data_IF_275136922363
#
_entry.id   IF_275136922363
#
_cell.length_a   1.000
_cell.length_b   1.000
_cell.length_c   1.000
_cell.angle_alpha   90.00
_cell.angle_beta   90.00
_cell.angle_gamma   90.00
#
_symmetry.space_group_name_H-M   'P 1'
#
loop_
_entity.id
_entity.type
_entity.pdbx_description
1 polymer ?
#
# COMPACT_ATOMS: atom_id res chain seq x y z
N UNK A 1 18.32 -11.62 28.06
CA UNK A 1 16.77 -11.09 27.65
C UNK A 1 15.79 -12.50 27.20
N UNK A 2 14.62 -12.60 27.71
CA UNK A 2 14.18 -13.90 27.53
C UNK A 2 13.25 -13.79 25.80
N UNK A 3 13.86 -15.13 24.93
CA UNK A 3 13.30 -15.14 23.19
C UNK A 3 11.30 -15.09 23.41
N UNK A 4 10.69 -14.08 23.37
CA UNK A 4 9.60 -13.82 22.80
C UNK A 4 9.19 -14.62 21.12
N UNK A 5 8.05 -15.51 20.99
CA UNK A 5 7.94 -16.14 19.59
C UNK A 5 7.64 -14.93 19.04
N UNK A 6 7.18 -13.97 19.03
CA UNK A 6 6.98 -12.62 18.32
C UNK A 6 8.02 -11.92 18.34
N UNK A 7 8.93 -11.52 17.01
CA UNK A 7 10.25 -11.09 16.97
C UNK A 7 10.25 -9.38 17.35
N UNK A 8 11.13 -9.04 18.29
CA UNK A 8 10.73 -7.88 18.80
C UNK A 8 11.11 -6.25 17.54
N UNK A 9 10.32 -6.34 16.41
CA UNK A 9 11.00 -5.12 15.35
C UNK A 9 10.09 -4.22 15.64
N UNK A 10 9.26 -4.01 16.49
CA UNK A 10 8.45 -2.93 16.95
C UNK A 10 8.69 -2.25 18.13
N UNK A 11 8.46 -1.45 18.72
CA UNK A 11 8.48 -0.37 19.98
C UNK A 11 6.81 -0.78 20.30
N UNK A 12 5.99 -1.77 20.57
CA UNK A 12 4.63 -1.72 20.66
C UNK A 12 4.44 -1.32 22.45
N UNK A 13 3.16 -0.87 22.13
CA UNK A 13 2.19 -0.02 23.23
C UNK A 13 1.87 -1.16 24.43
N UNK A 14 1.88 -0.81 25.75
CA UNK A 14 1.73 -1.76 27.01
C UNK A 14 -0.08 -2.24 26.89
N UNK A 15 -0.27 -0.75 25.50
CA UNK A 15 -1.92 -1.56 25.51
C UNK A 15 -2.45 -2.84 24.72
N UNK A 16 -3.18 -3.71 25.21
CA UNK A 16 -2.86 -5.08 24.88
C UNK A 16 -4.86 -5.18 24.37
N UNK A 17 -5.65 -4.59 22.73
CA UNK A 17 -6.71 -4.58 22.69
C UNK A 17 -7.25 -6.19 22.50
N UNK A 18 -8.30 -6.44 22.74
CA UNK A 18 -8.68 -8.15 23.10
C UNK A 18 -10.31 -7.78 22.05
N UNK A 19 -11.33 -6.52 22.23
CA UNK A 19 -12.30 -6.02 21.48
C UNK A 19 -12.32 -5.03 20.87
N UNK A 20 -13.05 -4.50 19.44
CA UNK A 20 -13.09 -3.26 19.08
C UNK A 20 -14.69 -3.11 18.97
N UNK A 21 -14.86 -1.71 19.12
CA UNK A 21 -16.58 -1.00 18.59
C UNK A 21 -16.67 0.06 18.22
N UNK A 22 -16.92 0.59 16.88
CA UNK A 22 -17.15 1.24 16.46
C UNK A 22 -15.94 2.00 16.70
N UNK A 23 -15.57 3.44 16.83
CA UNK A 23 -14.05 3.65 17.36
C UNK A 23 -13.29 3.38 18.61
N UNK A 24 -13.61 2.63 19.55
CA UNK A 24 -13.14 2.31 20.52
C UNK A 24 -12.53 0.86 20.36
N UNK A 25 -11.14 0.97 21.01
CA UNK A 25 -10.72 -0.68 21.77
C UNK A 25 -11.14 -0.91 22.71
N UNK A 26 -10.87 -1.96 23.52
CA UNK A 26 -11.31 -2.70 24.45
C UNK A 26 -9.66 -3.47 25.16
N UNK A 27 -9.49 -3.27 26.07
CA UNK A 27 -8.13 -3.73 26.74
C UNK A 27 -8.85 -5.25 27.24
N UNK A 28 -7.54 -5.68 27.70
CA UNK A 28 -8.05 -7.31 28.38
C UNK A 28 -8.96 -6.95 30.03
N UNK A 29 -8.85 -5.99 30.62
CA UNK A 29 -9.34 -5.33 31.87
C UNK A 29 -10.38 -4.38 31.70
N UNK A 30 -11.37 -4.47 30.69
CA UNK A 30 -12.09 -3.68 30.16
C UNK A 30 -11.92 -2.58 29.96
N UNK A 31 -10.73 -1.61 30.06
CA UNK A 31 -10.49 -0.57 29.62
C UNK A 31 -10.49 0.41 28.26
N UNK A 32 -11.05 1.23 28.08
CA UNK A 32 -11.51 1.41 26.57
C UNK A 32 -10.86 2.67 26.33
N UNK A 33 -10.32 2.39 25.16
CA UNK A 33 -9.70 3.59 24.09
C UNK A 33 -10.07 3.75 22.76
N UNK A 34 -9.64 5.21 22.80
CA UNK A 34 -10.47 5.88 21.20
C UNK A 34 -9.31 5.68 20.58
N UNK A 35 -9.72 4.76 19.51
CA UNK A 35 -8.66 4.33 18.15
C UNK A 35 -8.46 5.73 17.34
N UNK A 36 -7.52 6.49 17.61
CA UNK A 36 -7.70 7.51 16.48
C UNK A 36 -6.19 6.95 15.63
N UNK A 37 -5.77 5.80 15.84
CA UNK A 37 -4.74 5.23 15.20
C UNK A 37 -5.16 4.05 13.74
N UNK A 38 -6.64 3.48 14.07
CA UNK A 38 -7.25 2.86 13.08
C UNK A 38 -6.42 1.97 12.08
N UNK A 39 -5.20 1.08 13.19
CA UNK A 39 -4.20 0.31 12.23
C UNK A 39 -3.66 0.97 10.90
N UNK A 40 -2.94 2.54 11.62
CA UNK A 40 -2.46 3.16 10.34
C UNK A 40 -3.56 3.70 9.23
N UNK A 41 -4.52 4.25 9.86
CA UNK A 41 -5.50 4.74 8.47
C UNK A 41 -5.95 3.49 7.72
N UNK A 42 -6.55 2.77 8.42
CA UNK A 42 -6.99 1.07 7.10
C UNK A 42 -8.00 1.06 7.64
N UNK A 43 -9.00 1.38 9.14
CA UNK A 43 -10.03 0.63 9.65
C UNK A 43 -10.91 1.82 9.55
N UNK A 44 -11.26 2.08 8.19
CA UNK A 44 -12.15 3.74 7.84
C UNK A 44 -13.20 3.43 8.62
N UNK A 45 -13.87 2.52 8.57
CA UNK A 45 -15.38 1.69 8.78
C UNK A 45 -15.42 1.48 10.79
N UNK A 46 -14.16 1.62 11.55
CA UNK A 46 -14.11 1.25 12.69
C UNK A 46 -14.01 -0.15 12.76
N UNK A 47 -14.36 -0.85 14.64
CA UNK A 47 -14.79 -1.98 14.41
C UNK A 47 -15.70 -2.93 14.16
N UNK A 48 -15.77 -3.89 14.14
CA UNK A 48 -16.84 -4.38 13.72
C UNK A 48 -17.92 -3.76 13.56
N UNK A 49 -18.01 -2.97 12.60
CA UNK A 49 -18.98 -2.14 11.40
C UNK A 49 -20.29 -3.15 11.04
N UNK A 50 -21.36 -3.26 11.22
CA UNK A 50 -22.46 -4.76 11.41
C UNK A 50 -22.62 -4.76 9.53
N UNK A 51 -22.75 -3.91 8.60
CA UNK A 51 -22.90 -4.20 7.39
C UNK A 51 -21.38 -5.12 6.99
N UNK A 52 -20.52 -4.47 7.01
CA UNK A 52 -19.14 -5.33 6.51
C UNK A 52 -19.19 -6.49 6.98
N UNK A 53 -19.00 -6.55 8.49
CA UNK A 53 -18.82 -7.88 8.82
C UNK A 53 -20.01 -9.11 8.82
N UNK A 54 -21.28 -8.85 8.47
CA UNK A 54 -22.28 -9.97 7.76
C UNK A 54 -21.75 -9.89 5.85
N UNK A 55 -21.32 -8.44 5.69
CA UNK A 55 -20.91 -9.23 3.97
C UNK A 55 -19.42 -9.98 4.04
N UNK A 56 -18.65 -9.74 5.06
CA UNK A 56 -17.35 -10.88 5.01
C UNK A 56 -17.85 -12.15 5.53
N UNK A 57 -18.85 -12.11 6.34
CA UNK A 57 -19.45 -13.73 6.98
C UNK A 57 -20.12 -14.15 5.70
N UNK A 58 -20.99 -13.76 4.99
CA UNK A 58 -21.48 -14.35 3.66
C UNK A 58 -20.58 -14.65 2.67
N UNK A 59 -19.93 -13.74 2.29
CA UNK A 59 -18.68 -14.25 1.03
C UNK A 59 -17.63 -15.11 1.54
N UNK A 60 -17.62 -14.93 3.08
CA UNK A 60 -15.92 -16.27 3.74
C UNK A 60 -16.75 -17.43 3.42
N UNK A 61 -18.47 -17.62 3.62
CA UNK A 61 -18.89 -18.37 3.73
C UNK A 61 -19.84 -19.14 1.76
N UNK A 62 -19.59 -18.43 1.15
CA UNK A 62 -19.63 -18.85 -0.05
C UNK A 62 -18.50 -19.24 -1.06
N UNK A 63 -17.37 -18.29 -1.00
CA UNK A 63 -16.23 -18.49 -1.87
C UNK A 63 -15.00 -17.89 -1.04
N UNK A 64 -14.23 -18.12 -0.93
CA UNK A 64 -13.07 -17.83 -0.23
C UNK A 64 -11.90 -17.20 -0.75
N UNK A 65 -11.64 -18.11 -2.09
CA UNK A 65 -10.19 -17.67 -2.61
C UNK A 65 -10.13 -18.76 -3.83
N UNK A 66 -9.81 -18.07 -4.87
CA UNK A 66 -9.30 -18.75 -6.64
C UNK A 66 -8.76 -18.66 -7.32
N UNK A 67 -7.72 -17.83 -6.98
CA UNK A 67 -6.78 -17.86 -7.62
C UNK A 67 -6.85 -16.48 -8.77
N UNK A 68 -5.39 -16.37 -9.41
CA UNK A 68 -5.81 -15.55 -10.38
C UNK A 68 -5.87 -16.21 -11.89
N UNK A 69 -6.24 -17.28 -11.68
CA UNK A 69 -6.63 -18.53 -12.89
C UNK A 69 -8.12 -18.52 -13.15
N UNK A 70 -8.82 -17.99 -12.24
CA UNK A 70 -10.17 -17.96 -12.45
C UNK A 70 -10.55 -16.32 -12.57
N UNK A 71 -11.84 -15.97 -13.12
CA UNK A 71 -12.62 -14.61 -13.23
C UNK A 71 -12.57 -14.39 -11.37
N UNK A 72 -13.03 -13.34 -11.52
CA UNK A 72 -14.04 -12.47 -10.08
C UNK A 72 -14.46 -11.65 -9.90
N UNK A 73 -16.24 -12.32 -10.44
CA UNK A 73 -17.27 -10.89 -10.82
C UNK A 73 -17.07 -9.87 -9.73
N UNK A 74 -16.80 -9.99 -8.46
CA UNK A 74 -16.68 -9.16 -7.63
C UNK A 74 -15.18 -8.48 -7.65
N UNK A 75 -14.50 -8.45 -8.02
CA UNK A 75 -12.95 -7.75 -8.09
C UNK A 75 -12.95 -7.49 -9.49
N UNK A 76 -13.84 -7.46 -10.62
CA UNK A 76 -14.08 -6.72 -11.84
C UNK A 76 -14.73 -5.45 -11.74
N UNK A 77 -15.98 -6.16 -10.96
CA UNK A 77 -16.82 -4.93 -10.78
C UNK A 77 -16.10 -3.67 -9.90
N UNK A 78 -15.55 -4.25 -8.67
CA UNK A 78 -14.74 -3.40 -8.07
C UNK A 78 -14.02 -2.40 -8.93
N UNK A 79 -12.75 -3.30 -9.90
CA UNK A 79 -11.96 -2.85 -10.63
C UNK A 79 -12.96 -1.49 -11.44
N UNK A 80 -13.57 -2.33 -12.38
CA UNK A 80 -14.24 -0.84 -13.01
C UNK A 80 -14.98 0.42 -12.18
N UNK A 81 -15.49 0.24 -10.96
CA UNK A 81 -16.18 1.29 -9.86
C UNK A 81 -14.71 2.14 -9.87
N UNK A 82 -13.37 1.63 -9.14
CA UNK A 82 -12.42 2.25 -9.87
C UNK A 82 -11.70 3.04 -10.52
N UNK A 83 -11.84 2.39 -12.09
CA UNK A 83 -11.84 2.95 -12.62
C UNK A 83 -12.57 4.53 -13.45
N UNK A 84 -14.13 4.13 -12.99
CA UNK A 84 -14.89 5.02 -13.21
C UNK A 84 -14.35 6.70 -12.09
N UNK A 85 -14.47 6.15 -11.28
CA UNK A 85 -13.78 7.00 -9.93
C UNK A 85 -12.68 7.88 -9.93
N UNK A 86 -11.53 7.20 -11.12
CA UNK A 86 -10.21 7.61 -11.16
C UNK A 86 -9.87 7.86 -12.63
N UNK A 87 -8.54 8.19 -12.30
CA UNK A 87 -7.66 8.91 -13.92
C UNK A 87 -7.49 7.16 -14.31
N UNK A 88 -7.33 5.97 -13.65
CA UNK A 88 -6.76 4.50 -14.40
C UNK A 88 -7.76 4.15 -15.21
N UNK A 89 -7.17 3.94 -16.38
CA UNK A 89 -7.80 3.04 -17.35
C UNK A 89 -7.87 1.45 -17.11
N UNK A 90 -6.94 0.83 -15.72
CA UNK A 90 -7.01 -0.42 -15.18
C UNK A 90 -6.19 -0.69 -14.27
N UNK A 91 -6.53 -1.61 -13.39
CA UNK A 91 -6.41 -1.69 -12.03
C UNK A 91 -5.79 -3.41 -11.90
N UNK A 92 -4.75 -3.15 -10.80
CA UNK A 92 -4.32 -4.57 -10.40
C UNK A 92 -4.57 -4.82 -9.18
N UNK A 93 -5.19 -5.36 -8.67
CA UNK A 93 -5.16 -5.35 -7.31
C UNK A 93 -3.94 -6.30 -6.35
N UNK A 94 -3.58 -6.03 -5.31
CA UNK A 94 -2.58 -6.68 -4.48
C UNK A 94 -2.76 -6.75 -2.92
N UNK A 95 -1.73 -7.46 -2.23
CA UNK A 95 -2.36 -7.69 -0.85
C UNK A 95 -1.84 -6.19 0.46
N UNK A 96 -0.49 -5.71 -0.37
CA UNK A 96 -0.18 -4.47 0.72
C UNK A 96 0.03 -3.44 -0.43
N UNK A 97 0.49 -2.25 0.31
CA UNK A 97 1.46 -0.85 -0.55
C UNK A 97 2.47 -1.49 -0.52
N UNK A 98 3.17 -1.89 0.13
CA UNK A 98 4.29 -2.34 -0.51
C UNK A 98 4.54 -3.19 -2.36
N UNK A 99 3.25 -4.08 -2.34
CA UNK A 99 3.05 -4.78 -2.91
C UNK A 99 3.18 -4.08 -4.18
N UNK A 100 2.22 -2.95 -3.85
CA UNK A 100 1.74 -2.56 -4.72
C UNK A 100 2.46 -1.49 -5.36
N UNK A 101 3.58 -1.03 -4.80
CA UNK A 101 5.01 -0.40 -5.21
C UNK A 101 6.02 -1.38 -5.93
N UNK A 102 6.06 -2.52 -5.60
CA UNK A 102 6.58 -3.75 -6.16
C UNK A 102 6.25 -3.86 -7.86
N UNK A 103 4.97 -3.46 -7.52
CA UNK A 103 4.35 -3.91 -9.13
C UNK A 103 4.41 -2.83 -10.00
N UNK A 104 4.46 -1.90 -9.18
CA UNK A 104 4.44 0.29 -10.36
C UNK A 104 6.21 -0.06 -10.27
N UNK A 105 7.06 -0.19 -9.67
CA UNK A 105 8.33 -0.71 -10.19
C UNK A 105 8.81 -1.68 -11.52
N UNK A 106 8.25 -2.83 -11.33
CA UNK A 106 8.11 -3.58 -12.45
C UNK A 106 7.55 -3.35 -13.09
N UNK A 107 6.25 -2.74 -13.56
CA UNK A 107 5.76 -2.48 -14.33
C UNK A 107 6.57 -1.23 -15.16
N UNK A 108 6.72 -0.10 -14.70
CA UNK A 108 7.24 1.17 -15.24
C UNK A 108 8.97 0.35 -15.96
N UNK A 109 9.29 -0.55 -15.18
CA UNK A 109 10.70 -0.87 -16.10
C UNK A 109 10.53 -1.73 -17.25
N UNK A 110 9.02 -2.78 -17.18
CA UNK A 110 8.86 -3.79 -18.31
C UNK A 110 8.46 -3.14 -19.50
N UNK A 111 7.12 -1.97 -19.16
CA UNK A 111 6.98 -0.83 -19.91
C UNK A 111 7.95 -0.19 -20.90
N UNK A 112 9.06 0.15 -20.42
CA UNK A 112 10.10 0.76 -21.41
C UNK A 112 11.17 -0.46 -21.72
N UNK A 113 11.37 -1.27 -21.11
CA UNK A 113 11.85 -2.60 -21.87
C UNK A 113 10.96 -2.82 -23.12
N UNK A 114 9.68 -3.16 -23.32
CA UNK A 114 9.03 -3.41 -24.45
C UNK A 114 8.93 -2.58 -25.30
N UNK A 115 8.91 -1.59 -25.02
CA UNK A 115 9.22 -0.52 -25.68
C UNK A 115 10.58 -0.38 -26.59
N UNK A 116 11.62 -1.25 -26.05
CA UNK A 116 13.22 -0.90 -26.51
C UNK A 116 14.07 0.42 -26.27
N UNK A 117 13.46 0.17 -24.95
CA UNK A 117 14.07 1.52 -24.37
C UNK A 117 14.71 0.97 -22.92
N UNK A 118 15.24 -0.14 -22.79
CA UNK A 118 15.94 -0.62 -21.39
C UNK A 118 16.07 -0.01 -20.39
N UNK A 119 16.92 0.67 -20.97
CA UNK A 119 18.16 2.10 -20.66
C UNK A 119 17.31 3.48 -19.47
N UNK A 120 16.19 2.95 -20.04
CA UNK A 120 15.09 4.19 -19.33
C UNK A 120 14.64 2.97 -17.73
N UNK A 121 15.43 2.76 -16.93
CA UNK A 121 14.67 1.79 -15.78
C UNK A 121 14.68 2.70 -14.22
N UNK A 122 15.50 3.56 -14.52
CA UNK A 122 16.07 4.47 -13.31
C UNK A 122 14.33 5.71 -12.71
N UNK A 123 14.33 5.15 -11.52
CA UNK A 123 12.65 5.82 -11.32
C UNK A 123 12.97 7.13 -10.08
N UNK A 124 11.96 8.15 -10.26
CA UNK A 124 12.43 9.38 -9.34
C UNK A 124 11.49 8.97 -8.50
N UNK A 125 11.84 9.26 -7.04
CA UNK A 125 11.11 9.20 -5.84
C UNK A 125 11.30 10.66 -4.91
N UNK A 126 10.83 11.10 -4.03
CA UNK A 126 10.83 12.00 -3.40
C UNK A 126 11.39 11.69 -1.97
N UNK A 127 12.04 12.70 -1.38
CA UNK A 127 12.89 12.21 0.11
C UNK A 127 11.94 12.25 1.49
N UNK A 128 12.24 11.86 2.32
CA UNK A 128 10.88 11.41 3.27
C UNK A 128 9.85 10.35 2.69
N UNK A 129 9.98 9.82 1.81
CA UNK A 129 8.51 9.17 1.29
C UNK A 129 8.62 7.55 1.88
N UNK A 130 7.60 7.26 2.08
CA UNK A 130 7.34 5.92 2.69
C UNK A 130 6.99 4.94 1.29
N UNK A 131 7.81 3.92 1.24
CA UNK A 131 7.14 2.95 -0.09
C UNK A 131 6.49 1.42 0.77
N UNK A 132 7.33 1.36 1.74
CA UNK A 132 7.38 -0.39 1.79
C UNK A 132 8.58 -0.90 2.95
N UNK A 133 8.64 -1.88 2.97
CA UNK A 133 9.80 -2.53 3.58
C UNK A 133 10.32 -3.89 2.79
N UNK A 134 9.83 -3.78 1.41
CA UNK A 134 10.72 -4.78 0.68
C UNK A 134 12.02 -4.42 0.57
N UNK A 135 13.09 -4.80 -0.60
CA UNK A 135 14.43 -4.30 -0.92
C UNK A 135 14.41 -3.55 -1.78
N UNK A 136 13.10 -3.62 -2.56
CA UNK A 136 12.92 -2.37 -3.79
C UNK A 136 12.05 -1.19 -3.29
N UNK A 137 11.55 -1.31 -2.26
CA UNK A 137 10.48 0.12 -1.50
C UNK A 137 11.79 0.88 -0.38
N UNK A 138 12.51 -0.02 0.21
CA UNK A 138 13.60 0.83 0.69
C UNK A 138 15.00 0.83 0.19
N UNK A 139 15.03 0.59 -1.14
CA UNK A 139 16.18 1.35 -1.84
C UNK A 139 15.22 2.44 -2.82
N UNK A 140 14.17 2.62 -2.49
CA UNK A 140 13.65 4.01 -3.17
C UNK A 140 13.03 5.60 -2.26
N UNK A 141 13.73 5.23 -0.87
CA UNK A 141 13.76 5.76 0.46
C UNK A 141 15.16 6.41 0.55
N UNK A 142 15.08 7.85 1.24
CA UNK A 142 16.40 8.29 1.61
C UNK A 142 16.36 8.03 3.34
N UNK A 143 15.12 7.95 3.72
CA UNK A 143 15.19 7.51 5.23
C UNK A 143 16.17 6.21 6.15
N UNK A 144 17.09 6.79 6.76
CA UNK A 144 18.27 5.70 7.12
C UNK A 144 17.57 4.83 7.78
N UNK A 145 16.68 5.07 8.76
CA UNK A 145 16.36 4.00 9.75
C UNK A 145 15.34 2.78 8.81
N UNK A 146 15.45 3.04 7.48
CA UNK A 146 14.75 2.11 7.00
C UNK A 146 15.46 1.38 5.85
N UNK A 147 17.10 1.84 5.83
CA UNK A 147 18.13 1.21 4.89
C UNK A 147 19.17 0.66 5.46
N UNK A 148 19.22 1.20 6.85
CA UNK A 148 20.92 1.11 7.38
C UNK A 148 20.73 -0.20 7.94
N UNK A 149 22.02 -1.20 7.46
CA UNK A 149 21.81 -2.74 7.61
C UNK A 149 21.64 -3.57 6.82
N UNK A 150 20.97 -2.83 5.70
CA UNK A 150 19.93 -3.73 4.47
C UNK A 150 21.12 -4.01 3.51
N UNK A 151 22.45 -3.32 3.05
CA UNK A 151 23.10 -2.53 2.17
C UNK A 151 23.66 -4.53 1.51
N UNK A 152 23.64 -4.67 -0.11
CA UNK A 152 23.62 -3.46 -0.95
C UNK A 152 22.00 -3.70 -1.42
N UNK A 153 21.60 -2.60 -1.37
CA UNK A 153 20.23 -1.75 -2.05
C UNK A 153 20.50 -1.41 -3.91
N UNK A 154 18.56 -1.94 -4.21
CA UNK A 154 18.86 -1.67 -5.22
C UNK A 154 19.45 -0.10 -5.88
N UNK A 155 19.57 -1.19 -7.59
CA UNK A 155 20.01 0.36 -8.14
C UNK A 155 18.65 1.10 -9.08
N UNK A 156 18.71 2.34 -9.54
CA UNK A 156 17.97 2.82 -10.59
C UNK A 156 16.87 3.52 -9.36
N UNK A 157 17.50 3.95 -8.91
CA UNK A 157 16.10 5.29 -7.94
C UNK A 157 17.23 6.31 -7.54
N UNK A 158 17.12 7.79 -7.87
CA UNK A 158 17.05 8.45 -8.02
C UNK A 158 15.77 9.88 -6.54
N UNK A 159 16.42 9.83 -5.55
CA UNK A 159 15.82 10.49 -4.85
C UNK A 159 16.06 11.84 -4.71
N UNK A 160 14.53 13.02 -5.11
CA UNK A 160 15.01 14.24 -4.81
C UNK A 160 13.90 15.23 -4.05
N UNK A 161 14.29 15.94 -3.22
CA UNK A 161 14.10 17.21 -2.47
C UNK A 161 12.71 17.35 -2.69
N UNK A 162 11.45 17.61 -2.16
CA UNK A 162 10.13 17.91 -2.29
C UNK A 162 10.18 19.81 -2.10
N UNK A 163 11.55 20.43 -1.92
CA UNK A 163 11.39 21.86 -1.48
C UNK A 163 11.02 22.53 -3.48
N UNK A 164 9.86 23.05 -2.91
CA UNK A 164 9.32 24.18 -4.17
C UNK A 164 8.19 23.19 -5.23
N UNK A 165 8.25 22.32 -4.67
CA UNK A 165 7.13 21.03 -5.69
C UNK A 165 5.59 20.92 -4.69
N UNK A 166 5.21 22.33 -5.17
CA UNK A 166 3.62 22.08 -5.15
C UNK A 166 2.76 21.18 -5.84
N UNK A 167 2.21 20.33 -5.40
CA UNK A 167 1.80 18.87 -6.38
C UNK A 167 -0.17 19.69 -6.45
N UNK A 168 0.29 20.95 -6.64
CA UNK A 168 -1.53 21.61 -7.29
C UNK A 168 -2.02 20.89 -8.34
N UNK A 169 -2.19 20.04 -8.42
CA UNK A 169 -2.28 19.21 -9.68
C UNK A 169 -3.67 18.43 -9.23
N UNK A 170 -5.07 19.02 -9.92
CA UNK A 170 -6.19 18.32 -10.18
C UNK A 170 -5.77 16.89 -10.95
N UNK A 171 -6.58 15.45 -10.62
CA UNK A 171 -6.82 14.66 -11.35
C UNK A 171 -6.59 14.51 -12.72
N UNK A 172 -6.78 15.76 -13.64
CA UNK A 172 -6.40 15.58 -14.92
C UNK A 172 -5.18 15.79 -15.07
N UNK A 173 -4.34 16.86 -14.34
CA UNK A 173 -3.10 16.79 -14.58
C UNK A 173 -2.56 15.78 -14.27
N UNK A 174 -2.84 15.06 -13.17
CA UNK A 174 -2.11 13.88 -12.73
C UNK A 174 -2.26 12.90 -14.03
N UNK A 175 -3.04 12.90 -14.73
CA UNK A 175 -3.21 12.03 -15.65
C UNK A 175 -2.76 12.49 -16.93
N UNK A 176 -2.68 14.11 -17.21
CA UNK A 176 -1.49 14.54 -18.13
C UNK A 176 0.06 14.20 -17.64
N UNK A 177 0.50 14.11 -16.89
CA UNK A 177 1.67 13.20 -16.01
C UNK A 177 1.54 12.25 -16.45
N UNK A 178 1.51 11.94 -15.74
CA UNK A 178 0.94 9.91 -16.43
C UNK A 178 0.86 9.28 -17.29
N UNK A 179 0.13 10.16 -18.67
CA UNK A 179 0.34 10.17 -20.22
C UNK A 179 1.60 10.53 -20.90
N UNK A 180 2.00 11.42 -20.17
CA UNK A 180 3.48 12.06 -20.77
C UNK A 180 4.58 10.73 -20.75
N UNK A 181 4.21 10.76 -19.03
CA UNK A 181 5.29 9.84 -18.43
C UNK A 181 5.66 8.23 -19.45
N UNK A 182 4.34 7.61 -19.68
CA UNK A 182 3.96 6.29 -19.89
C UNK A 182 3.07 5.76 -21.31
N UNK A 183 2.85 6.50 -22.31
CA UNK A 183 2.38 6.60 -23.30
C UNK A 183 3.10 7.37 -24.09
N UNK A 184 3.20 7.07 -25.55
CA UNK A 184 3.98 7.69 -26.53
C UNK A 184 3.64 9.03 -26.99
#
# INVERSE_FOLDING_TARGET
>A
MAITPLMPVYPRSPVRPVRGEGPYLFGEEGERYLDFASGIAVNLLGHGHPYYTQKLQEQVATLMHVSNLYGSPQGEAFAQRLVDLTFADTVFFTNSGAEAVECAIKTARRYHFAKGAPEKHNLITFSNAFHGRTMATISATDQAKLRDGFAPLLTGFTVVKREGVELTGSFAELRRIWRCLFLP
#
